data_IF_858415225616
#
_entry.id   IF_858415225616
#
_cell.length_a   1.000
_cell.length_b   1.000
_cell.length_c   1.000
_cell.angle_alpha   90.00
_cell.angle_beta   90.00
_cell.angle_gamma   90.00
#
_symmetry.space_group_name_H-M   'P 1'
#
loop_
_entity.id
_entity.type
_entity.pdbx_description
1 polymer ?
#
# COMPACT_ATOMS: atom_id res chain seq x y z
N UNK A 1 -28.77 -67.61 -16.17
CA UNK A 1 -28.32 -67.50 -18.18
C UNK A 1 -26.90 -67.65 -18.37
N UNK A 2 -26.38 -68.62 -18.72
CA UNK A 2 -24.78 -68.73 -18.86
C UNK A 2 -24.90 -67.81 -20.34
N UNK A 3 -23.81 -66.79 -20.70
CA UNK A 3 -23.74 -66.23 -21.98
C UNK A 3 -23.34 -67.09 -23.36
N UNK A 4 -23.66 -67.05 -24.26
CA UNK A 4 -23.40 -67.96 -25.40
C UNK A 4 -22.07 -67.75 -25.56
N UNK A 5 -21.26 -68.50 -26.23
CA UNK A 5 -20.00 -68.43 -27.31
C UNK A 5 -19.43 -67.57 -28.13
N UNK A 6 -20.36 -67.47 -28.64
CA UNK A 6 -20.14 -66.03 -29.69
C UNK A 6 -20.44 -64.32 -28.72
N UNK A 7 -21.13 -64.39 -27.67
CA UNK A 7 -20.87 -63.27 -26.81
C UNK A 7 -19.51 -63.08 -26.39
N UNK A 8 -19.61 -64.43 -25.46
CA UNK A 8 -17.81 -64.45 -24.78
C UNK A 8 -16.86 -64.23 -25.56
N UNK A 9 -16.82 -64.46 -26.58
CA UNK A 9 -16.37 -63.93 -27.66
C UNK A 9 -15.39 -63.04 -28.29
N UNK A 10 -17.74 -62.33 -28.31
CA UNK A 10 -17.44 -60.32 -28.58
C UNK A 10 -16.70 -59.47 -27.42
N UNK A 11 -16.44 -60.47 -26.37
CA UNK A 11 -16.68 -59.72 -25.08
C UNK A 11 -14.81 -59.42 -25.40
N UNK A 12 -14.45 -61.06 -25.61
CA UNK A 12 -12.85 -61.12 -25.33
C UNK A 12 -12.56 -59.92 -26.21
N UNK A 13 -12.85 -59.97 -27.22
CA UNK A 13 -12.26 -59.05 -28.59
C UNK A 13 -12.27 -57.65 -27.96
N UNK A 14 -13.28 -57.01 -27.46
CA UNK A 14 -13.84 -56.10 -26.89
C UNK A 14 -12.85 -55.75 -25.61
N UNK A 15 -12.77 -56.46 -24.99
CA UNK A 15 -11.38 -56.42 -23.67
C UNK A 15 -10.16 -56.18 -24.14
N UNK A 16 -10.00 -57.21 -24.96
CA UNK A 16 -8.13 -56.91 -26.08
C UNK A 16 -8.11 -55.64 -26.81
N UNK A 17 -9.34 -55.23 -27.09
CA UNK A 17 -8.69 -54.05 -27.65
C UNK A 17 -8.92 -52.72 -26.83
N UNK A 18 -9.67 -52.61 -25.83
CA UNK A 18 -9.52 -51.75 -24.80
C UNK A 18 -8.16 -51.96 -24.17
N UNK A 19 -7.63 -52.95 -23.73
CA UNK A 19 -6.14 -53.42 -23.23
C UNK A 19 -5.29 -53.20 -24.08
N UNK A 20 -5.60 -53.02 -25.47
CA UNK A 20 -4.43 -52.47 -26.24
C UNK A 20 -4.20 -50.93 -26.45
N UNK A 21 -5.38 -50.56 -26.87
CA UNK A 21 -5.75 -49.13 -26.44
C UNK A 21 -5.14 -48.43 -24.73
N UNK A 22 -5.47 -49.16 -23.96
CA UNK A 22 -4.11 -48.64 -22.27
C UNK A 22 -3.13 -48.65 -22.73
N UNK A 23 -2.19 -49.71 -23.28
CA UNK A 23 -1.06 -50.15 -23.39
C UNK A 23 -0.42 -48.93 -24.22
N UNK A 24 -1.21 -48.40 -25.41
CA UNK A 24 -0.63 -47.41 -26.05
C UNK A 24 -0.47 -45.99 -25.47
N UNK A 25 -1.42 -45.60 -24.79
CA UNK A 25 -1.04 -44.46 -23.88
C UNK A 25 -0.89 -44.36 -22.97
N UNK A 26 -0.41 -45.14 -22.01
CA UNK A 26 0.73 -45.77 -20.90
C UNK A 26 2.39 -45.54 -21.86
N UNK A 27 2.15 -46.32 -22.99
CA UNK A 27 3.51 -46.27 -23.69
C UNK A 27 3.90 -44.87 -24.45
N UNK A 28 2.59 -44.16 -24.65
CA UNK A 28 2.95 -42.52 -25.34
C UNK A 28 3.60 -41.72 -24.03
N UNK A 29 3.17 -42.14 -22.77
CA UNK A 29 2.61 -41.13 -22.00
C UNK A 29 4.45 -41.69 -20.94
N UNK A 30 4.43 -42.86 -20.83
CA UNK A 30 5.90 -43.03 -20.12
C UNK A 30 7.26 -43.87 -20.80
N UNK A 31 6.74 -44.30 -21.83
CA UNK A 31 7.66 -44.78 -23.04
C UNK A 31 7.81 -46.32 -22.87
N UNK A 32 9.08 -46.36 -22.51
CA UNK A 32 9.75 -47.84 -21.72
C UNK A 32 9.49 -48.26 -20.68
N UNK A 33 9.30 -47.36 -19.94
CA UNK A 33 9.42 -47.14 -18.28
C UNK A 33 7.86 -47.65 -18.02
N UNK A 34 6.56 -47.66 -18.46
CA UNK A 34 5.26 -47.87 -18.36
C UNK A 34 5.25 -49.43 -18.26
N UNK A 35 5.98 -50.02 -18.64
CA UNK A 35 6.68 -52.10 -18.66
C UNK A 35 7.21 -52.20 -17.16
N UNK A 36 7.87 -51.19 -16.62
CA UNK A 36 8.42 -51.52 -15.38
C UNK A 36 7.89 -51.50 -14.28
N UNK A 37 7.90 -52.13 -12.96
CA UNK A 37 6.93 -51.91 -12.17
C UNK A 37 7.90 -50.44 -11.51
N UNK A 38 7.55 -49.56 -10.97
CA UNK A 38 7.64 -48.86 -9.90
C UNK A 38 8.96 -48.88 -8.73
N UNK A 39 10.73 -48.72 -9.03
CA UNK A 39 11.15 -49.02 -8.05
C UNK A 39 10.98 -48.61 -6.44
N UNK A 40 10.27 -47.84 -6.40
CA UNK A 40 9.67 -47.19 -5.30
C UNK A 40 8.22 -47.80 -4.83
N UNK A 41 7.90 -49.03 -3.65
CA UNK A 41 6.96 -49.28 -2.79
C UNK A 41 5.95 -48.59 -3.12
N UNK A 42 4.83 -49.19 -3.39
CA UNK A 42 3.19 -48.33 -3.41
C UNK A 42 3.19 -47.64 -1.97
N UNK A 43 2.75 -46.23 -2.49
CA UNK A 43 2.87 -45.32 -0.94
C UNK A 43 1.14 -45.53 -0.11
N UNK A 44 1.41 -45.13 0.54
CA UNK A 44 -0.69 -45.09 1.36
C UNK A 44 -1.35 -44.61 0.69
N UNK A 45 -2.54 -44.57 0.23
CA UNK A 45 -3.27 -43.90 -0.71
C UNK A 45 -4.05 -42.55 0.27
N UNK A 46 -3.94 -42.88 1.59
CA UNK A 46 -4.58 -41.66 2.26
C UNK A 46 -3.33 -40.45 2.18
N UNK A 47 -2.24 -40.94 2.42
CA UNK A 47 -0.53 -40.18 2.30
C UNK A 47 -0.75 -39.39 0.89
N UNK A 48 -0.97 -40.35 -0.23
CA UNK A 48 -0.94 -39.82 -1.88
C UNK A 48 -1.75 -38.56 -1.89
N UNK A 49 -3.03 -39.20 -1.69
CA UNK A 49 -4.59 -37.71 -1.62
C UNK A 49 -4.01 -36.95 -0.72
N UNK A 50 -3.71 -37.00 0.36
CA UNK A 50 -3.30 -35.73 1.07
C UNK A 50 -2.52 -34.56 0.69
N UNK A 51 -0.94 -35.53 0.37
CA UNK A 51 -0.27 -34.79 -0.59
C UNK A 51 -0.11 -33.98 -1.63
N UNK A 52 -1.07 -34.67 -2.61
CA UNK A 52 -1.65 -34.03 -3.75
C UNK A 52 -2.26 -32.91 -3.62
N UNK A 53 -3.70 -33.32 -2.71
CA UNK A 53 -4.32 -31.92 -2.47
C UNK A 53 -3.54 -30.57 -1.41
N UNK A 54 -2.86 -31.19 -0.85
CA UNK A 54 -1.67 -30.54 -0.04
C UNK A 54 -1.60 -29.74 -1.21
N UNK A 55 -0.24 -30.12 -2.17
CA UNK A 55 0.32 -29.48 -3.02
C UNK A 55 -0.30 -28.77 -4.24
N UNK A 56 -1.70 -29.05 -4.36
CA UNK A 56 -2.63 -28.41 -5.08
C UNK A 56 -3.24 -27.17 -4.56
N UNK A 57 -3.53 -26.72 -2.88
CA UNK A 57 -4.19 -25.41 -2.41
C UNK A 57 -2.36 -25.06 -1.85
N UNK A 58 -1.70 -25.44 -1.75
CA UNK A 58 -0.33 -24.77 -1.69
C UNK A 58 -0.14 -23.61 -2.88
N UNK A 59 -0.54 -24.10 -3.57
CA UNK A 59 0.20 -23.60 -5.25
C UNK A 59 -1.35 -22.24 -5.30
N UNK A 60 -2.51 -22.58 -4.74
CA UNK A 60 -3.34 -21.48 -4.46
C UNK A 60 -3.37 -20.57 -3.36
N UNK A 61 -2.73 -20.91 -2.50
CA UNK A 61 -2.62 -20.27 -0.80
C UNK A 61 -1.15 -19.45 -1.36
N UNK A 62 -0.43 -20.18 -2.05
CA UNK A 62 1.03 -18.75 -2.66
C UNK A 62 0.51 -18.04 -3.83
N UNK A 63 -0.29 -18.18 -4.49
CA UNK A 63 -1.20 -16.86 -5.03
C UNK A 63 -1.86 -16.14 -4.35
N UNK A 64 -2.40 -16.36 -3.61
CA UNK A 64 -3.26 -15.38 -3.14
C UNK A 64 -2.93 -14.50 -1.96
N UNK A 65 -1.73 -15.46 -1.45
CA UNK A 65 -0.84 -14.55 -0.72
C UNK A 65 0.25 -13.51 -0.70
N UNK A 66 0.52 -13.67 -2.06
CA UNK A 66 1.24 -12.69 -2.82
C UNK A 66 0.02 -11.75 -3.52
N UNK A 67 -1.26 -12.08 -4.06
CA UNK A 67 -1.67 -10.80 -4.35
C UNK A 67 -2.53 -10.01 -2.98
N UNK A 68 -2.18 -10.41 -1.96
CA UNK A 68 -2.59 -10.04 -0.72
C UNK A 68 -1.80 -9.10 -0.08
N UNK A 69 0.05 -9.76 -0.48
CA UNK A 69 0.91 -8.45 -0.24
C UNK A 69 1.09 -7.82 -1.02
N UNK A 70 0.67 -7.57 -2.19
CA UNK A 70 0.64 -6.23 -3.19
C UNK A 70 -0.30 -5.49 -2.73
N UNK A 71 -1.63 -6.01 -2.45
CA UNK A 71 -2.73 -5.27 -2.30
C UNK A 71 -2.57 -4.28 -0.95
N UNK A 72 -2.27 -4.87 0.35
CA UNK A 72 -1.48 -4.22 1.55
C UNK A 72 -0.29 -3.55 1.45
N UNK A 73 0.78 -3.50 0.69
CA UNK A 73 1.85 -2.57 0.05
C UNK A 73 0.97 -1.44 -0.90
N UNK A 74 -0.11 -1.43 -1.32
CA UNK A 74 -0.95 -0.23 -2.38
C UNK A 74 -1.29 0.72 -1.43
N UNK A 75 -2.52 -0.10 -0.23
CA UNK A 75 -3.05 0.99 0.72
C UNK A 75 -2.24 1.28 1.54
N UNK A 76 -1.05 1.07 1.80
CA UNK A 76 0.11 1.77 2.59
C UNK A 76 0.98 2.46 2.16
N UNK A 77 0.67 2.44 1.04
CA UNK A 77 1.54 3.23 -0.13
C UNK A 77 0.13 4.89 0.01
N UNK A 78 -0.82 4.26 0.03
CA UNK A 78 -1.84 5.48 -0.28
C UNK A 78 -2.42 6.39 0.66
N UNK A 79 -2.14 5.11 2.06
CA UNK A 79 -2.30 5.89 3.66
C UNK A 79 -1.56 7.14 3.96
N UNK A 80 -0.19 6.79 3.33
CA UNK A 80 1.17 7.56 3.62
C UNK A 80 0.71 8.91 2.71
N UNK A 81 0.38 8.77 1.42
CA UNK A 81 0.23 10.07 1.28
C UNK A 81 -1.28 10.87 1.42
N UNK A 82 -2.40 10.14 1.97
CA UNK A 82 -3.19 10.54 2.74
C UNK A 82 -2.95 11.50 4.10
N UNK A 83 -1.73 10.83 4.61
CA UNK A 83 -1.47 11.63 5.96
C UNK A 83 -0.39 12.52 5.96
N UNK A 84 0.61 12.90 4.59
CA UNK A 84 1.12 13.96 4.62
C UNK A 84 0.40 14.86 4.07
N UNK A 85 -0.52 15.15 3.12
CA UNK A 85 -1.33 16.12 3.14
C UNK A 85 -1.97 16.83 3.85
N UNK A 86 -3.19 15.97 5.04
CA UNK A 86 -3.37 16.43 6.06
C UNK A 86 -2.28 17.40 7.25
N UNK A 87 -0.95 16.87 7.23
CA UNK A 87 -0.15 17.62 8.54
C UNK A 87 0.15 18.99 7.23
N UNK A 88 0.60 19.04 6.02
CA UNK A 88 0.83 20.17 5.14
C UNK A 88 -0.74 21.37 5.80
N UNK A 89 -2.04 20.36 5.33
CA UNK A 89 -2.79 21.74 5.50
C UNK A 89 -3.07 22.40 6.83
N UNK A 90 -2.95 21.65 7.48
CA UNK A 90 -2.98 22.03 9.66
C UNK A 90 -1.81 23.15 9.46
N UNK A 91 -0.41 22.67 8.54
CA UNK A 91 0.67 23.72 9.02
C UNK A 91 0.05 25.20 8.18
N UNK A 92 -0.14 25.25 6.99
CA UNK A 92 -1.04 26.38 5.53
C UNK A 92 -2.09 26.71 6.75
N UNK A 93 -2.37 26.67 7.54
CA UNK A 93 -3.68 27.15 8.68
C UNK A 93 -2.95 28.18 9.49
N UNK A 94 -2.20 27.62 10.21
CA UNK A 94 -1.50 28.16 11.57
C UNK A 94 -0.89 29.53 11.12
N UNK A 95 0.28 29.23 9.65
CA UNK A 95 0.67 30.55 9.10
C UNK A 95 -0.14 31.26 9.13
N UNK A 96 -1.41 30.79 8.40
CA UNK A 96 -2.38 31.94 8.13
C UNK A 96 -3.16 32.76 9.33
N UNK A 97 -2.96 31.97 10.65
CA UNK A 97 -3.42 32.59 11.58
C UNK A 97 -2.77 33.25 12.56
N UNK A 98 -1.41 32.76 12.20
CA UNK A 98 -0.24 33.53 12.71
C UNK A 98 0.17 35.07 11.90
N UNK A 99 -0.06 34.87 10.48
CA UNK A 99 -0.33 36.24 9.98
C UNK A 99 -1.26 37.17 9.71
N UNK A 100 -2.27 36.72 10.34
CA UNK A 100 -3.67 37.34 10.77
C UNK A 100 -3.43 38.07 12.20
N UNK A 101 -3.06 37.02 13.39
CA UNK A 101 -2.43 37.90 14.45
C UNK A 101 -1.48 39.50 14.75
N UNK A 102 -0.64 38.80 13.54
CA UNK A 102 0.30 39.70 13.42
C UNK A 102 0.41 41.05 12.66
N UNK A 103 -1.07 41.16 11.59
CA UNK A 103 -1.31 42.31 10.84
C UNK A 103 -2.48 43.12 11.71
N UNK A 104 -3.20 42.06 13.13
CA UNK A 104 -4.16 43.03 14.05
C UNK A 104 -3.00 43.69 15.00
N UNK A 105 -2.14 42.96 15.23
CA UNK A 105 -1.04 44.19 16.29
C UNK A 105 -0.40 45.33 15.75
N UNK A 106 -0.22 45.24 14.38
CA UNK A 106 0.74 46.29 13.27
C UNK A 106 -0.64 47.48 13.42
N UNK A 107 -1.90 46.91 13.17
CA UNK A 107 -3.31 47.68 13.26
C UNK A 107 -3.91 48.57 14.74
N UNK A 108 -3.88 47.53 15.75
CA UNK A 108 -3.56 48.27 17.27
C UNK A 108 -2.58 49.19 17.40
N UNK A 109 -1.35 49.12 16.75
CA UNK A 109 -0.24 49.84 16.96
C UNK A 109 -0.18 50.93 16.58
N UNK A 110 -0.88 50.81 14.92
CA UNK A 110 -1.10 52.70 14.23
C UNK A 110 -2.17 53.46 14.86
N UNK A 111 -3.60 52.30 15.44
CA UNK A 111 -4.50 53.19 15.79
C UNK A 111 -4.23 53.74 17.06
N UNK A 112 -3.37 53.56 18.22
CA UNK A 112 -2.55 53.88 19.28
C UNK A 112 -1.76 55.53 18.93
N UNK A 113 -0.99 55.26 17.76
CA UNK A 113 -0.47 56.03 17.56
C UNK A 113 -1.00 57.66 16.99
N UNK A 114 -2.34 57.06 16.40
CA UNK A 114 -3.66 58.43 15.86
C UNK A 114 -3.82 59.04 17.38
N UNK A 115 -4.15 58.10 18.08
CA UNK A 115 -4.31 58.94 19.29
C UNK A 115 -3.51 59.72 20.40
N UNK A 116 -2.28 59.19 20.27
CA UNK A 116 -1.18 59.74 20.92
C UNK A 116 -0.95 61.25 20.25
N UNK A 117 -0.98 61.17 19.39
CA UNK A 117 -0.78 62.66 17.99
C UNK A 117 -2.01 63.73 18.55
N UNK A 118 -2.94 63.26 18.28
CA UNK A 118 -3.96 64.02 18.88
C UNK A 118 -4.29 64.60 20.35
N UNK A 119 -3.31 63.92 21.06
CA UNK A 119 -3.44 64.61 22.32
C UNK A 119 -1.86 65.51 22.70
N UNK A 120 -1.38 66.04 21.89
CA UNK A 120 -0.03 67.16 22.50
C UNK A 120 -0.43 68.69 21.72
N UNK A 121 -2.22 68.86 20.81
CA UNK A 121 -1.96 70.12 21.02
C UNK A 121 -3.38 70.91 22.04
N UNK A 122 -3.18 71.55 23.22
CA UNK A 122 -3.06 72.31 23.75
C UNK A 122 -2.17 72.98 25.29
N UNK A 123 -1.82 74.13 25.35
CA UNK A 123 -0.82 74.72 26.04
C UNK A 123 0.67 75.83 25.16
N UNK A 124 0.40 76.35 25.09
CA UNK A 124 1.40 77.94 24.84
C UNK A 124 1.18 78.82 26.04
N UNK A 125 1.89 79.13 26.97
CA UNK A 125 2.63 80.70 26.18
C UNK A 125 3.83 80.60 26.65
N UNK A 126 4.80 81.83 26.38
CA UNK A 126 5.62 83.21 26.45
C UNK A 126 7.60 82.94 27.11
N UNK A 127 8.10 83.72 26.26
CA UNK A 127 9.15 84.65 26.47
C UNK A 127 10.48 84.54 27.81
N UNK A 128 11.24 84.94 28.12
CA UNK A 128 12.37 85.92 27.64
C UNK A 128 14.17 85.56 27.58
N UNK A 129 14.52 86.37 27.13
CA UNK A 129 16.27 86.54 27.46
C UNK A 129 17.02 85.85 28.09
N UNK A 130 18.00 86.05 28.06
CA UNK A 130 19.18 87.12 27.86
C UNK A 130 20.99 86.20 27.43
N UNK A 131 21.79 87.01 26.51
CA UNK A 131 23.20 86.76 26.82
C UNK A 131 24.33 87.24 27.20
N UNK A 132 25.09 86.68 27.19
CA UNK A 132 26.44 86.85 27.10
C UNK A 132 27.67 86.04 27.03
N UNK A 133 28.73 85.97 26.13
CA UNK A 133 29.93 85.88 25.33
C UNK A 133 31.22 86.59 26.07
N UNK A 134 32.27 87.13 25.93
CA UNK A 134 33.11 86.01 25.88
C UNK A 134 34.53 85.24 26.66
N UNK A 135 35.79 84.68 26.08
CA UNK A 135 36.64 85.04 25.22
C UNK A 135 37.75 84.32 25.37
N UNK A 136 38.13 84.60 24.13
CA UNK A 136 39.52 82.84 24.00
C UNK A 136 41.31 83.59 24.86
N UNK A 137 42.03 82.62 24.92
CA UNK A 137 43.78 82.35 24.22
C UNK A 137 43.98 81.50 24.58
N UNK A 138 44.92 80.60 23.62
CA UNK A 138 45.62 80.63 22.70
C UNK A 138 45.74 79.40 21.54
#
# INVERSE_FOLDING_TARGET
MSLTEDELTRLAIAELTRNAQRGRERSATMGSLAWKSCPVPATNKRFLHNTILGAMQANKNISTQSRKRINESKTDTAEKQKKKGKNEIHKLEKKDISIKLKKNDISIKLKKNDISINKIEMESPISSSSVNLPIKKN
#
